data_IF_224748749024
#
_entry.id   IF_224748749024
#
_cell.length_a   1.000
_cell.length_b   1.000
_cell.length_c   1.000
_cell.angle_alpha   90.00
_cell.angle_beta   90.00
_cell.angle_gamma   90.00
#
_symmetry.space_group_name_H-M   'P 1'
#
loop_
_entity.id
_entity.type
_entity.pdbx_description
1 polymer ?
#
# COMPACT_ATOMS: atom_id res chain seq x y z
N UNK A 1 -0.23 24.49 -8.37
CA UNK A 1 -1.02 23.55 -8.71
C UNK A 1 -2.16 23.17 -7.21
N UNK A 2 -3.18 23.14 -6.66
CA UNK A 2 -4.13 22.79 -5.93
C UNK A 2 -3.32 21.37 -5.62
N UNK A 3 -3.07 21.01 -3.76
CA UNK A 3 -2.32 19.66 -3.77
C UNK A 3 -2.91 19.55 -2.13
N UNK A 4 -2.99 18.14 -1.59
CA UNK A 4 -3.78 17.63 -0.73
C UNK A 4 -2.30 16.45 -0.14
N UNK A 5 -2.45 16.19 1.01
CA UNK A 5 -1.72 14.89 1.24
C UNK A 5 -2.56 14.04 2.03
N UNK A 6 -2.59 12.83 1.66
CA UNK A 6 -3.44 11.41 2.17
C UNK A 6 -2.62 11.34 3.62
N UNK A 7 -3.30 10.83 4.81
CA UNK A 7 -2.66 11.55 6.36
C UNK A 7 -3.15 10.07 7.07
N UNK A 8 -2.78 8.84 6.67
CA UNK A 8 -2.62 7.93 7.66
C UNK A 8 -2.75 7.63 9.20
N UNK A 9 -2.15 8.73 9.60
CA UNK A 9 -1.36 8.68 10.82
C UNK A 9 -0.35 8.11 11.48
N UNK A 10 0.12 6.63 10.07
CA UNK A 10 1.32 6.24 10.35
C UNK A 10 2.66 7.40 10.12
N UNK A 11 3.82 6.68 10.22
CA UNK A 11 5.32 7.50 9.97
C UNK A 11 5.52 8.10 8.59
N UNK A 12 5.32 7.54 7.87
CA UNK A 12 5.28 7.95 6.66
C UNK A 12 4.34 9.14 5.90
N UNK A 13 3.28 9.12 6.14
CA UNK A 13 2.81 9.77 5.49
C UNK A 13 2.55 11.34 6.33
N UNK A 14 2.75 10.96 7.72
CA UNK A 14 3.13 11.96 8.71
C UNK A 14 4.45 12.65 8.55
N UNK A 15 4.78 12.48 7.79
CA UNK A 15 6.87 13.00 7.48
C UNK A 15 6.31 13.78 6.14
N UNK A 16 5.72 13.29 5.38
CA UNK A 16 5.08 13.64 3.97
C UNK A 16 4.50 15.22 4.78
N UNK A 17 3.37 14.72 5.38
CA UNK A 17 2.56 16.02 5.59
C UNK A 17 2.72 17.09 6.48
N UNK A 18 4.04 16.95 7.54
CA UNK A 18 4.23 17.39 8.12
C UNK A 18 5.19 18.19 7.34
N UNK A 19 6.54 18.51 6.28
CA UNK A 19 7.03 18.56 5.34
C UNK A 19 5.89 19.62 4.75
N UNK A 20 5.10 18.92 4.09
CA UNK A 20 4.30 20.22 2.83
C UNK A 20 3.73 20.95 4.01
N UNK A 21 2.99 20.40 5.36
CA UNK A 21 2.63 21.72 5.55
C UNK A 21 3.56 23.05 6.17
N UNK A 22 4.89 22.92 6.35
CA UNK A 22 5.30 23.48 6.77
C UNK A 22 5.61 24.55 5.74
N UNK A 23 5.75 23.81 4.43
CA UNK A 23 5.78 24.69 2.72
C UNK A 23 4.97 25.40 3.16
N UNK A 24 3.61 25.34 3.37
CA UNK A 24 2.29 26.00 3.25
C UNK A 24 2.58 27.54 4.01
N UNK A 25 2.77 26.97 5.26
CA UNK A 25 2.64 28.07 6.44
C UNK A 25 3.76 29.05 5.91
N UNK A 26 4.53 28.54 5.21
CA UNK A 26 5.63 29.62 4.96
C UNK A 26 5.08 30.47 3.33
N UNK A 27 4.13 30.18 3.22
CA UNK A 27 3.07 31.14 2.32
C UNK A 27 1.71 31.43 3.13
N UNK A 28 1.35 31.42 4.27
CA UNK A 28 0.28 31.85 4.58
C UNK A 28 -0.63 30.99 4.57
N UNK A 29 -0.40 29.51 3.88
CA UNK A 29 -1.79 28.79 3.75
C UNK A 29 -1.59 27.55 4.97
N UNK A 30 -2.63 27.06 4.84
CA UNK A 30 -2.87 25.98 5.46
C UNK A 30 -2.70 24.47 4.27
N UNK A 31 -2.24 23.46 4.71
CA UNK A 31 -2.16 21.92 4.08
C UNK A 31 -3.98 21.62 4.38
N UNK A 32 -4.39 21.14 3.20
CA UNK A 32 -5.32 20.30 3.51
C UNK A 32 -4.82 18.70 3.45
N UNK A 33 -5.50 18.22 4.53
CA UNK A 33 -4.92 16.67 4.39
C UNK A 33 -6.33 15.69 4.28
N UNK A 34 -6.53 14.21 3.92
CA UNK A 34 -7.49 13.74 4.20
C UNK A 34 -7.07 12.15 4.47
N UNK A 35 -8.09 11.28 4.96
CA UNK A 35 -8.07 10.56 5.21
C UNK A 35 -9.31 9.44 5.41
N UNK A 36 -9.23 7.88 5.28
CA UNK A 36 -10.38 7.39 4.79
C UNK A 36 -10.70 6.57 6.14
N UNK A 37 -11.79 5.91 6.75
CA UNK A 37 -12.14 5.40 7.68
C UNK A 37 -13.56 4.50 7.20
N UNK A 38 -13.91 3.92 8.12
CA UNK A 38 -14.71 2.95 7.50
C UNK A 38 -16.07 2.69 8.63
N UNK A 39 -17.17 2.97 8.22
CA UNK A 39 -18.63 2.86 9.25
C UNK A 39 -18.21 1.84 10.27
N UNK A 40 -18.41 2.42 11.34
CA UNK A 40 -18.74 1.47 12.60
C UNK A 40 -17.46 0.99 12.86
N UNK A 41 -15.60 1.51 12.47
CA UNK A 41 -15.31 0.72 12.90
C UNK A 41 -14.25 0.51 14.18
N UNK A 42 -14.62 1.49 14.52
CA UNK A 42 -13.87 1.52 16.54
C UNK A 42 -14.28 0.43 17.19
N UNK A 43 -15.89 -0.28 16.59
CA UNK A 43 -16.99 -1.26 16.87
C UNK A 43 -16.33 -2.53 16.57
N UNK A 44 -15.56 -2.69 15.23
CA UNK A 44 -15.65 -4.07 14.93
C UNK A 44 -13.84 -4.22 14.76
N UNK A 45 -13.12 -3.06 15.29
CA UNK A 45 -11.22 -2.93 15.25
C UNK A 45 -11.35 -4.19 15.90
N UNK A 46 -10.25 -5.35 15.78
CA UNK A 46 -9.36 -5.99 16.61
C UNK A 46 -7.85 -5.93 16.40
N UNK A 47 -7.52 -5.31 17.38
CA UNK A 47 -5.41 -5.33 17.54
C UNK A 47 -5.21 -6.93 17.02
N UNK A 48 -4.30 -6.69 15.99
CA UNK A 48 -3.42 -7.50 15.16
C UNK A 48 -2.08 -7.21 15.67
N UNK A 49 -1.16 -8.52 15.19
CA UNK A 49 0.31 -8.10 15.12
C UNK A 49 0.72 -6.92 14.26
N UNK A 50 -0.10 -6.76 12.80
CA UNK A 50 0.17 -6.02 12.14
C UNK A 50 -0.66 -4.68 12.18
N UNK A 51 -1.80 -4.57 12.47
CA UNK A 51 -2.41 -3.10 13.25
C UNK A 51 -2.75 -3.74 14.76
N UNK A 52 -1.99 -2.48 15.47
CA UNK A 52 -2.07 -3.12 17.05
C UNK A 52 -2.79 -2.00 17.24
N UNK A 53 -3.14 -0.57 16.67
CA UNK A 53 -4.01 0.59 16.95
C UNK A 53 -4.86 0.43 15.89
N UNK A 54 -5.94 1.20 16.26
CA UNK A 54 -6.55 2.16 15.32
C UNK A 54 -5.85 3.48 14.73
N UNK A 55 -6.10 3.70 13.22
CA UNK A 55 -5.50 4.48 12.80
C UNK A 55 -6.21 6.03 13.19
N UNK A 56 -7.52 6.21 13.39
CA UNK A 56 -7.97 6.98 13.30
C UNK A 56 -7.70 8.40 14.76
N UNK A 57 -7.47 7.70 15.93
CA UNK A 57 -6.62 8.41 16.68
C UNK A 57 -5.50 9.53 16.34
N UNK A 58 -4.65 8.63 15.70
CA UNK A 58 -3.50 9.15 15.57
C UNK A 58 -3.47 10.06 14.22
N UNK A 59 -4.57 9.52 12.99
CA UNK A 59 -4.86 11.12 12.13
C UNK A 59 -4.64 12.40 12.86
N UNK A 60 -5.96 12.33 13.83
CA UNK A 60 -6.30 13.54 14.47
C UNK A 60 -5.41 14.51 15.40
N UNK A 61 -4.31 13.60 16.14
CA UNK A 61 -3.22 13.95 16.48
C UNK A 61 -1.98 14.25 15.76
N UNK A 62 -2.18 13.89 14.61
CA UNK A 62 -1.62 14.62 13.80
C UNK A 62 -1.84 15.80 12.91
N UNK A 63 -3.18 15.46 12.42
CA UNK A 63 -3.63 17.01 11.84
C UNK A 63 -3.46 18.26 12.85
N UNK A 64 -3.85 18.01 14.09
CA UNK A 64 -3.84 18.66 14.90
C UNK A 64 -2.45 19.59 15.17
N UNK A 65 -1.50 18.72 15.46
CA UNK A 65 0.40 19.11 15.08
C UNK A 65 0.73 20.13 14.11
N UNK A 66 0.25 19.43 13.35
CA UNK A 66 0.52 20.53 11.86
C UNK A 66 -0.33 21.49 11.38
N UNK A 67 -1.34 21.55 12.06
CA UNK A 67 -2.23 22.56 11.70
C UNK A 67 -3.21 22.26 10.54
N UNK A 68 -2.99 21.44 9.92
CA UNK A 68 -4.13 20.80 8.48
C UNK A 68 -5.39 20.61 8.52
N UNK A 69 -6.05 21.55 7.70
CA UNK A 69 -7.36 21.55 6.87
C UNK A 69 -7.64 19.75 6.57
N UNK A 70 -8.09 19.41 7.60
CA UNK A 70 -8.21 17.41 8.04
C UNK A 70 -9.99 17.29 7.42
N UNK A 71 -9.57 16.47 6.51
CA UNK A 71 -11.51 15.99 6.07
C UNK A 71 -11.02 14.24 6.53
N UNK A 72 -11.76 13.70 6.87
CA UNK A 72 -12.21 12.65 7.40
C UNK A 72 -13.26 11.81 6.07
N UNK A 73 -13.23 11.18 5.64
CA UNK A 73 -14.06 9.81 4.41
C UNK A 73 -14.57 8.59 5.12
N UNK A 74 -15.42 8.99 5.60
CA UNK A 74 -16.13 7.65 5.63
C UNK A 74 -17.12 7.10 4.72
N UNK A 75 -16.70 5.46 4.49
CA UNK A 75 -17.21 4.92 3.83
C UNK A 75 -18.23 3.63 4.35
N UNK A 76 -19.21 2.68 3.74
CA UNK A 76 -19.82 2.07 4.81
C UNK A 76 -19.72 0.89 3.33
N UNK A 77 -20.02 -0.77 4.01
CA UNK A 77 -20.42 -1.80 3.15
C UNK A 77 -20.86 -1.70 2.09
N UNK A 78 -22.09 -1.30 2.05
CA UNK A 78 -23.09 -0.92 0.83
C UNK A 78 -22.16 -0.13 -0.42
N UNK A 79 -21.27 0.64 -0.15
CA UNK A 79 -20.84 1.85 -0.92
C UNK A 79 -19.52 0.92 -1.85
N UNK A 80 -19.13 0.40 -0.68
CA UNK A 80 -18.18 -0.78 -0.98
C UNK A 80 -18.22 -1.51 -1.92
N UNK A 81 -19.47 -2.33 -1.86
CA UNK A 81 -19.81 -3.55 -2.50
C UNK A 81 -20.08 -2.64 -4.11
N UNK A 82 -20.84 -1.63 -4.31
CA UNK A 82 -21.36 -1.21 -5.08
C UNK A 82 -20.31 -0.74 -6.15
N UNK A 83 -19.23 -0.06 -5.56
CA UNK A 83 -18.03 0.34 -6.16
C UNK A 83 -17.03 -0.83 -6.88
N UNK A 84 -17.44 -2.35 -6.33
CA UNK A 84 -16.18 -3.37 -7.16
C UNK A 84 -16.35 -3.12 -8.02
N UNK A 85 -17.54 -3.14 -8.96
CA UNK A 85 -17.15 -3.12 -10.31
C UNK A 85 -16.88 -1.92 -11.37
N UNK A 86 -16.98 -0.58 -10.78
CA UNK A 86 -16.26 0.27 -11.30
C UNK A 86 -14.71 0.60 -11.08
N UNK A 87 -14.67 -0.12 -10.23
CA UNK A 87 -12.96 0.32 -9.27
C UNK A 87 -12.34 -1.14 -9.81
N UNK A 88 -12.50 -2.18 -10.33
CA UNK A 88 -12.10 -3.31 -11.42
C UNK A 88 -12.04 -2.79 -12.90
N UNK A 89 -13.43 -1.78 -13.03
CA UNK A 89 -13.28 -1.52 -14.68
C UNK A 89 -12.10 -0.56 -14.57
N UNK A 90 -12.11 0.35 -14.03
CA UNK A 90 -10.70 2.05 -13.70
C UNK A 90 -9.33 0.93 -13.41
N UNK A 91 -8.95 -0.06 -13.52
CA UNK A 91 -8.10 -0.43 -13.02
C UNK A 91 -7.96 -1.77 -14.22
N UNK A 92 -9.18 -2.25 -14.90
CA UNK A 92 -8.67 -3.10 -16.26
C UNK A 92 -8.64 -4.71 -15.95
N UNK A 93 -8.42 -5.08 -14.65
CA UNK A 93 -7.78 -6.21 -14.04
C UNK A 93 -8.83 -6.55 -12.50
N UNK A 94 -8.44 -7.49 -11.90
CA UNK A 94 -9.32 -7.82 -10.65
C UNK A 94 -8.02 -7.83 -9.16
N UNK A 95 -8.48 -6.63 -8.85
CA UNK A 95 -7.65 -6.56 -7.72
C UNK A 95 -7.93 -7.00 -6.50
N UNK A 96 -7.54 -6.47 -5.18
CA UNK A 96 -7.77 -6.45 -3.85
C UNK A 96 -9.15 -5.79 -3.81
N UNK A 97 -10.41 -6.61 -3.63
CA UNK A 97 -11.39 -5.99 -4.18
C UNK A 97 -11.97 -4.91 -2.83
N UNK A 98 -11.14 -5.00 -1.17
CA UNK A 98 -11.90 -4.07 -0.13
C UNK A 98 -11.34 -2.90 -0.45
N UNK A 99 -9.48 -3.04 -0.64
CA UNK A 99 -8.74 -2.03 -0.57
C UNK A 99 -9.08 -0.85 -2.01
N UNK A 100 -9.38 -1.97 -2.97
CA UNK A 100 -9.41 -0.79 -4.51
C UNK A 100 -10.93 -0.29 -4.57
N UNK A 101 -11.95 -0.77 -4.09
CA UNK A 101 -13.05 -0.01 -3.91
C UNK A 101 -12.71 1.16 -3.23
N UNK A 102 -12.38 1.00 -1.80
CA UNK A 102 -11.84 2.18 -0.91
C UNK A 102 -11.25 3.23 -1.39
N UNK A 103 -10.06 2.95 -2.52
CA UNK A 103 -9.06 3.85 -2.98
C UNK A 103 -10.05 4.25 -3.92
N UNK A 104 -10.89 3.50 -4.82
CA UNK A 104 -11.32 4.56 -5.87
C UNK A 104 -12.55 5.53 -5.00
N UNK A 105 -13.28 5.06 -4.28
CA UNK A 105 -13.96 5.87 -3.76
C UNK A 105 -13.98 6.80 -2.72
N UNK A 106 -12.36 7.55 -2.58
CA UNK A 106 -11.63 8.33 -2.02
C UNK A 106 -11.15 8.61 -2.96
N UNK A 107 -10.38 8.44 -3.79
CA UNK A 107 -9.56 9.35 -4.50
C UNK A 107 -10.68 10.39 -5.32
N UNK A 108 -11.95 9.51 -5.53
CA UNK A 108 -13.24 10.56 -6.43
C UNK A 108 -13.74 11.47 -5.80
N UNK A 109 -13.44 11.25 -4.26
CA UNK A 109 -14.20 12.37 -3.16
C UNK A 109 -12.62 13.71 -3.49
N UNK A 110 -11.79 13.15 -3.26
CA UNK A 110 -10.34 14.43 -3.50
C UNK A 110 -10.61 15.18 -5.03
N UNK A 111 -10.58 14.18 -6.00
CA UNK A 111 -10.68 14.72 -6.92
C UNK A 111 -11.47 15.65 -7.14
N UNK A 112 -12.69 16.01 -6.56
CA UNK A 112 -13.51 16.63 -7.07
C UNK A 112 -13.19 18.39 -6.83
N UNK A 113 -12.14 18.42 -5.24
CA UNK A 113 -10.82 19.53 -5.18
C UNK A 113 -9.58 19.40 -5.05
N UNK A 114 -9.09 18.08 -5.53
CA UNK A 114 -7.33 18.57 -5.45
C UNK A 114 -6.97 17.54 -7.12
N UNK A 115 -6.60 18.04 -7.70
CA UNK A 115 -6.06 17.56 -8.87
C UNK A 115 -4.81 16.22 -8.97
N UNK A 116 -4.20 16.81 -7.63
CA UNK A 116 -3.04 15.89 -6.83
C UNK A 116 -2.99 15.93 -5.42
N UNK A 117 -2.31 14.88 -4.92
CA UNK A 117 -2.60 13.99 -3.78
C UNK A 117 -0.95 13.62 -3.25
N UNK A 118 -0.25 14.26 -2.27
CA UNK A 118 1.20 13.49 -2.01
C UNK A 118 0.76 12.59 -0.45
N UNK A 119 1.33 11.14 -1.14
CA UNK A 119 1.56 10.23 -0.46
C UNK A 119 2.74 9.56 0.13
N UNK A 120 2.41 9.13 1.71
CA UNK A 120 3.07 8.32 1.96
C UNK A 120 3.40 6.79 1.65
N UNK A 121 2.87 6.29 0.40
CA UNK A 121 2.76 4.90 -0.05
C UNK A 121 4.41 4.68 -0.50
N UNK A 122 4.55 3.48 -0.99
CA UNK A 122 6.23 3.39 -1.25
C UNK A 122 7.05 3.26 -0.45
N UNK A 123 7.13 3.97 0.83
CA UNK A 123 7.91 4.08 1.92
C UNK A 123 8.22 2.67 2.77
N UNK A 124 7.48 2.12 2.68
CA UNK A 124 8.19 0.73 3.44
C UNK A 124 8.76 -0.04 2.42
N UNK A 125 8.31 0.01 0.90
CA UNK A 125 9.26 -0.36 -0.24
C UNK A 125 11.18 -0.13 -0.19
N UNK A 126 10.67 1.21 0.18
CA UNK A 126 12.21 1.69 -0.50
C UNK A 126 12.66 1.82 1.37
N UNK A 127 12.42 1.93 2.59
CA UNK A 127 12.68 1.95 3.81
C UNK A 127 12.38 0.37 4.39
N UNK A 128 12.30 -0.86 3.63
CA UNK A 128 12.28 -2.28 4.72
C UNK A 128 11.42 -1.93 5.54
N UNK A 129 9.99 -1.41 5.62
CA UNK A 129 9.53 -1.37 6.76
C UNK A 129 8.44 -2.34 7.00
N UNK A 130 8.60 -3.68 5.57
CA UNK A 130 7.23 -4.53 6.04
C UNK A 130 8.03 -5.64 7.11
N UNK A 131 7.21 -6.80 7.31
CA UNK A 131 7.29 -7.59 8.29
C UNK A 131 8.65 -8.85 7.85
N UNK A 132 8.34 -9.03 6.48
CA UNK A 132 9.37 -9.99 5.48
C UNK A 132 11.09 -9.84 5.67
N UNK A 133 11.08 -8.05 5.72
CA UNK A 133 12.66 -7.79 6.14
C UNK A 133 13.15 -8.13 7.47
N UNK A 134 12.03 -7.83 8.40
CA UNK A 134 12.57 -8.18 9.87
C UNK A 134 12.48 -9.28 10.67
N UNK A 135 11.55 -10.54 9.60
CA UNK A 135 11.41 -11.84 10.35
C UNK A 135 12.13 -12.69 9.72
N UNK A 136 13.36 -13.25 10.12
CA UNK A 136 13.98 -14.36 9.69
C UNK A 136 13.42 -15.27 8.48
N UNK A 137 12.56 -15.82 9.09
CA UNK A 137 11.60 -17.39 8.67
C UNK A 137 11.11 -16.84 7.13
N UNK A 138 10.46 -15.40 6.97
CA UNK A 138 9.88 -14.64 5.81
C UNK A 138 11.40 -14.30 4.96
N UNK A 139 12.27 -14.08 5.70
CA UNK A 139 12.87 -13.24 4.87
C UNK A 139 14.05 -14.63 3.73
N UNK A 140 13.92 -15.11 4.75
CA UNK A 140 14.61 -16.66 3.94
C UNK A 140 13.40 -17.36 2.99
N UNK A 141 12.25 -17.23 3.37
CA UNK A 141 11.56 -17.77 2.05
C UNK A 141 11.94 -17.92 0.74
N UNK A 142 11.80 -18.78 -0.03
CA UNK A 142 11.94 -19.16 -1.47
C UNK A 142 11.01 -18.74 -2.60
N UNK A 143 10.65 -17.25 -2.29
CA UNK A 143 9.31 -16.96 -2.77
C UNK A 143 9.09 -15.52 -2.73
N UNK A 144 8.00 -15.33 -3.88
CA UNK A 144 6.98 -13.93 -3.30
C UNK A 144 6.45 -14.03 -1.77
N UNK A 145 6.68 -13.07 -0.48
CA UNK A 145 6.59 -13.52 0.68
C UNK A 145 5.37 -12.97 0.78
N UNK A 146 4.86 -12.16 0.01
CA UNK A 146 2.88 -11.82 0.28
C UNK A 146 2.14 -12.22 -0.93
N UNK A 147 2.92 -13.55 -1.83
CA UNK A 147 2.52 -14.47 -2.03
C UNK A 147 2.27 -16.13 -1.89
N UNK A 148 2.28 -16.43 -0.96
CA UNK A 148 2.39 -17.74 -0.53
C UNK A 148 1.48 -19.17 -0.83
N UNK A 149 0.25 -18.20 -0.80
CA UNK A 149 -0.80 -19.19 -1.26
C UNK A 149 -1.33 -18.73 -3.27
N UNK A 150 -0.12 -19.52 -3.72
CA UNK A 150 0.02 -19.74 -5.70
C UNK A 150 -0.75 -20.76 -5.92
N UNK A 151 -0.40 -22.16 -5.13
CA UNK A 151 -1.18 -23.36 -5.35
C UNK A 151 -2.70 -23.08 -5.21
N UNK A 152 -3.07 -22.87 -3.87
CA UNK A 152 -4.24 -22.68 -3.63
C UNK A 152 -5.12 -21.60 -5.00
N UNK A 153 -4.16 -21.02 -4.91
CA UNK A 153 -5.01 -19.48 -6.08
C UNK A 153 -5.21 -20.45 -7.49
N UNK A 154 -4.07 -21.08 -7.88
CA UNK A 154 -3.97 -22.15 -9.35
C UNK A 154 -4.92 -23.30 -9.18
N UNK A 155 -5.58 -23.34 -7.79
CA UNK A 155 -6.67 -25.02 -7.69
C UNK A 155 -7.88 -24.15 -8.06
N UNK A 156 -8.20 -22.97 -7.95
CA UNK A 156 -9.47 -22.56 -7.79
C UNK A 156 -9.51 -22.10 -9.66
N UNK A 157 -8.56 -22.19 -10.63
CA UNK A 157 -8.70 -22.20 -11.85
C UNK A 157 -9.64 -23.29 -12.78
N UNK A 158 -10.45 -23.16 -13.79
CA UNK A 158 -11.27 -24.14 -14.05
C UNK A 158 -10.19 -25.13 -14.95
N UNK A 159 -8.94 -24.17 -15.64
CA UNK A 159 -8.55 -25.46 -16.26
C UNK A 159 -7.25 -25.63 -15.49
N UNK A 160 -7.03 -26.88 -15.58
CA UNK A 160 -5.43 -27.60 -14.75
C UNK A 160 -4.34 -27.11 -15.38
N UNK A 161 -4.34 -26.88 -16.63
CA UNK A 161 -3.14 -26.56 -17.75
C UNK A 161 -3.10 -25.13 -17.28
N UNK A 162 -4.16 -24.09 -17.40
CA UNK A 162 -3.73 -22.67 -16.87
C UNK A 162 -2.90 -22.75 -14.98
N UNK A 163 -3.51 -23.46 -14.22
CA UNK A 163 -3.09 -23.43 -12.55
C UNK A 163 -1.86 -24.00 -12.99
N UNK A 164 -1.02 -25.02 -13.98
CA UNK A 164 0.08 -25.28 -14.14
C UNK A 164 1.33 -23.83 -14.62
N UNK A 165 0.42 -23.32 -15.52
CA UNK A 165 1.26 -22.45 -16.17
C UNK A 165 1.35 -21.30 -15.30
N UNK A 166 0.34 -20.65 -14.45
CA UNK A 166 0.18 -19.88 -13.02
C UNK A 166 1.49 -20.13 -12.50
N UNK A 167 1.52 -21.31 -11.98
CA UNK A 167 2.59 -21.59 -10.79
C UNK A 167 3.82 -21.40 -11.76
N UNK A 168 4.42 -22.00 -12.49
CA UNK A 168 5.43 -21.89 -13.46
C UNK A 168 5.84 -20.57 -13.89
N UNK A 169 4.78 -19.71 -13.82
CA UNK A 169 5.24 -18.29 -14.23
C UNK A 169 5.48 -17.17 -12.95
N UNK A 170 5.04 -17.26 -12.06
CA UNK A 170 5.30 -17.24 -10.49
C UNK A 170 6.87 -17.07 -10.29
N UNK A 171 6.91 -18.88 -10.68
CA UNK A 171 8.24 -18.75 -10.04
C UNK A 171 9.37 -18.29 -10.93
N UNK A 172 9.17 -18.40 -12.51
CA UNK A 172 9.99 -17.98 -13.49
C UNK A 172 10.23 -16.37 -13.22
N UNK A 173 8.83 -15.63 -13.21
CA UNK A 173 8.67 -14.21 -12.60
C UNK A 173 9.98 -13.39 -11.17
N UNK A 174 10.06 -14.86 -10.46
CA UNK A 174 10.93 -14.94 -9.05
C UNK A 174 12.39 -14.63 -9.44
N UNK A 175 12.54 -15.71 -10.57
CA UNK A 175 13.84 -16.26 -10.81
C UNK A 175 14.66 -15.06 -11.60
N UNK A 176 13.77 -14.93 -12.28
CA UNK A 176 14.15 -13.60 -13.26
C UNK A 176 14.38 -12.05 -12.51
N UNK A 177 13.70 -11.75 -11.23
CA UNK A 177 13.48 -11.34 -10.76
C UNK A 177 15.11 -11.00 -10.03
N UNK A 178 15.36 -12.15 -9.59
CA UNK A 178 16.80 -12.25 -8.57
C UNK A 178 17.54 -12.49 -9.32
N UNK A 179 18.31 -12.76 -10.60
CA UNK A 179 19.18 -13.06 -11.80
C UNK A 179 19.85 -11.74 -11.96
N UNK A 180 18.94 -10.25 -11.98
CA UNK A 180 19.11 -9.42 -12.03
C UNK A 180 19.67 -8.39 -10.54
N UNK A 181 19.84 -8.99 -9.42
CA UNK A 181 20.45 -8.59 -8.15
C UNK A 181 22.06 -8.58 -8.05
N UNK A 182 22.61 -7.13 -8.03
CA UNK A 182 23.98 -7.43 -8.01
C UNK A 182 24.28 -7.51 -6.67
N UNK A 183 25.45 -8.34 -6.58
CA UNK A 183 25.72 -8.50 -4.96
C UNK A 183 27.33 -7.56 -4.61
N UNK A 184 27.76 -7.23 -3.38
CA UNK A 184 29.19 -6.88 -3.15
C UNK A 184 30.27 -7.96 -2.64
N UNK A 185 30.84 -7.83 -2.76
CA UNK A 185 31.99 -9.10 -2.46
C UNK A 185 32.20 -8.73 -0.81
N UNK A 186 31.61 -8.01 -0.20
CA UNK A 186 31.79 -7.63 1.86
C UNK A 186 30.34 -8.18 1.63
N UNK A 187 28.99 -8.82 1.36
CA UNK A 187 27.88 -8.95 1.65
C UNK A 187 27.40 -10.29 2.21
N UNK A 188 27.39 -10.73 3.21
CA UNK A 188 27.20 -11.77 4.03
C UNK A 188 25.62 -12.58 3.46
N UNK A 189 25.30 -13.41 3.64
CA UNK A 189 24.12 -14.31 3.67
C UNK A 189 22.91 -13.25 3.53
N UNK A 190 22.99 -13.04 4.89
CA UNK A 190 21.40 -12.13 5.13
C UNK A 190 21.05 -10.52 4.39
N UNK A 191 22.49 -10.00 3.80
CA UNK A 191 22.60 -8.59 3.18
C UNK A 191 22.35 -9.18 1.87
N UNK A 192 22.61 -10.44 1.29
CA UNK A 192 22.39 -10.70 -0.45
C UNK A 192 21.44 -11.08 -0.01
N UNK A 193 20.25 -11.50 1.23
CA UNK A 193 18.91 -11.85 0.82
C UNK A 193 18.16 -10.70 1.32
N UNK A 194 18.30 -10.01 1.66
CA UNK A 194 18.16 -8.16 1.88
C UNK A 194 17.96 -7.42 0.29
N UNK A 195 18.81 -7.73 -0.34
CA UNK A 195 19.15 -7.43 -1.49
C UNK A 195 17.72 -7.72 -2.50
N UNK A 196 17.63 -9.09 -2.82
CA UNK A 196 16.82 -10.16 -3.77
C UNK A 196 15.34 -9.71 -2.92
N UNK A 197 15.31 -9.09 -2.05
CA UNK A 197 13.75 -9.11 -1.21
C UNK A 197 13.84 -7.47 -1.72
N UNK A 198 14.63 -6.67 -1.65
CA UNK A 198 14.28 -5.48 -1.85
C UNK A 198 14.00 -5.11 -3.13
N UNK A 199 15.02 -5.73 -4.50
CA UNK A 199 14.28 -6.10 -5.48
C UNK A 199 13.21 -5.99 -6.02
N UNK A 200 12.54 -7.49 -5.33
CA UNK A 200 11.41 -7.97 -5.55
C UNK A 200 10.20 -7.11 -4.89
N UNK A 201 10.60 -6.15 -4.09
CA UNK A 201 9.89 -5.58 -3.52
C UNK A 201 9.26 -3.86 -4.48
N UNK A 202 10.61 -3.74 -5.32
CA UNK A 202 10.83 -2.96 -6.05
C UNK A 202 9.94 -2.81 -7.12
N UNK A 203 10.30 -4.09 -8.23
CA UNK A 203 9.58 -4.64 -9.33
C UNK A 203 8.48 -5.34 -9.59
N UNK A 204 7.60 -5.48 -8.30
CA UNK A 204 6.58 -6.36 -8.29
C UNK A 204 5.68 -5.82 -7.30
N UNK A 205 6.07 -5.02 -6.11
CA UNK A 205 5.16 -4.50 -5.13
C UNK A 205 4.62 -3.64 -4.95
N UNK A 206 5.67 -2.89 -5.27
CA UNK A 206 5.50 -0.95 -5.65
C UNK A 206 4.81 -1.19 -6.87
N UNK A 207 5.70 -1.51 -7.56
CA UNK A 207 4.67 -1.32 -8.59
C UNK A 207 3.34 -1.62 -9.49
N UNK A 208 2.79 -2.42 -8.19
CA UNK A 208 1.20 -2.99 -8.56
C UNK A 208 0.93 -2.36 -7.03
N UNK A 209 1.34 -1.21 -6.36
CA UNK A 209 0.84 -0.05 -5.69
C UNK A 209 0.63 0.80 -6.62
N UNK A 210 1.48 1.44 -7.23
CA UNK A 210 1.74 2.62 -8.09
C UNK A 210 0.27 2.13 -9.05
N UNK A 211 0.35 1.44 -9.91
CA UNK A 211 -1.02 0.98 -10.51
C UNK A 211 -2.52 0.97 -10.11
N UNK A 212 -2.67 1.02 -8.75
CA UNK A 212 -3.55 1.09 -8.61
C UNK A 212 -4.48 2.38 -8.27
N UNK A 213 -3.25 3.88 -8.39
CA UNK A 213 -3.42 5.06 -8.66
C UNK A 213 -3.59 5.38 -9.46
N UNK A 214 -3.11 5.27 -10.36
CA UNK A 214 -3.21 5.78 -11.81
C UNK A 214 -4.78 5.52 -12.65
#
# INVERSE_FOLDING_TARGET
>A
VPLCCFLSGGLDSSIISAIAAGEFQKQGKRLSTWSIDYKDNHKNFHASSFQPDEDAPWVVRMAEFIGSEHTNVVLDTPALAEALYDSTRARDLPGMADVDSSLYLFCGKIKEKFPVALSGECADELFCGYPWYHRKEVLFYDGFPWSTAVPERAALMKNPMTACEAEEYVRRSYDKCLSQVEYLDSDNETDRRMREMFMLNMDYFMTTLLDRKD
#
